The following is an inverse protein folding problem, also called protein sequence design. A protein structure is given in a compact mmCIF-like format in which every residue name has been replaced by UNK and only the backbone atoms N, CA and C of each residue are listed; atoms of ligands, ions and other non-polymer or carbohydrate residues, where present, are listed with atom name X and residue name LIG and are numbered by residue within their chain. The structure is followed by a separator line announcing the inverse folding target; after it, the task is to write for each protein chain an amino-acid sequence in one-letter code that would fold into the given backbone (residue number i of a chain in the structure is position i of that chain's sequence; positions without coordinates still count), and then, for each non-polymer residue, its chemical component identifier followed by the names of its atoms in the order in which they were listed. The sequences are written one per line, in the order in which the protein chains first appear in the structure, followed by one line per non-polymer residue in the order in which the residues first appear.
data_IF_454864353728
#
_entry.id   IF_454864353728
#
_cell.length_a   1.000
_cell.length_b   1.000
_cell.length_c   1.000
_cell.angle_alpha   90.00
_cell.angle_beta   90.00
_cell.angle_gamma   90.00
#
_symmetry.space_group_name_H-M   'P 1'
#
loop_
_entity.id
_entity.type
_entity.pdbx_description
1 polymer ?
#
# COMPACT_ATOMS: atom_id res chain seq x y z
N UNK A 1 -28.30 8.63 -10.12
CA UNK A 1 -28.48 7.39 -10.57
C UNK A 1 -28.03 8.15 -12.07
N UNK A 2 -26.80 7.36 -12.35
CA UNK A 2 -26.44 6.97 -13.40
C UNK A 2 -25.97 5.74 -14.24
N UNK A 3 -26.44 5.24 -14.91
CA UNK A 3 -26.25 3.81 -15.28
C UNK A 3 -25.11 4.14 -16.31
N UNK A 4 -23.75 3.36 -15.98
CA UNK A 4 -22.94 2.64 -16.63
C UNK A 4 -23.51 1.82 -17.80
N UNK A 5 -24.05 2.65 -19.17
CA UNK A 5 -24.15 1.52 -20.22
C UNK A 5 -22.79 1.30 -20.71
N UNK A 6 -22.39 -0.20 -21.10
CA UNK A 6 -21.65 -0.91 -21.43
C UNK A 6 -22.17 -0.89 -22.63
N UNK A 7 -21.83 -0.08 -23.88
CA UNK A 7 -21.98 0.10 -25.29
C UNK A 7 -21.39 -1.31 -26.16
N UNK A 8 -22.52 -2.22 -26.11
CA UNK A 8 -22.76 -3.12 -27.26
C UNK A 8 -22.02 -2.36 -28.79
N UNK A 9 -20.96 -2.44 -29.31
CA UNK A 9 -20.20 -2.11 -30.42
C UNK A 9 -20.97 -3.69 -31.48
N UNK A 10 -21.93 -3.90 -31.65
CA UNK A 10 -22.03 -4.78 -32.99
C UNK A 10 -21.05 -4.69 -34.26
N UNK A 11 -20.31 -5.39 -34.08
CA UNK A 11 -19.43 -5.50 -35.34
C UNK A 11 -20.24 -6.32 -36.67
N UNK A 12 -19.93 -6.09 -37.81
CA UNK A 12 -20.45 -6.90 -38.83
C UNK A 12 -19.18 -7.73 -38.92
N UNK A 13 -19.87 -9.11 -39.67
CA UNK A 13 -18.59 -10.28 -39.77
C UNK A 13 -18.06 -9.96 -41.47
N UNK A 14 -16.83 -9.16 -40.85
CA UNK A 14 -15.60 -9.80 -42.29
C UNK A 14 -14.64 -10.83 -41.55
N UNK A 15 -14.65 -12.08 -42.94
CA UNK A 15 -14.28 -13.26 -42.94
C UNK A 15 -12.66 -12.75 -42.68
N UNK A 16 -11.75 -13.60 -41.55
CA UNK A 16 -10.60 -13.66 -41.36
C UNK A 16 -9.85 -12.56 -40.12
N UNK A 17 -10.85 -12.54 -39.47
CA UNK A 17 -9.91 -11.96 -38.00
C UNK A 17 -9.45 -12.68 -37.39
N UNK A 18 -8.23 -12.44 -37.19
CA UNK A 18 -7.65 -13.04 -35.48
C UNK A 18 -8.72 -12.36 -34.65
N UNK A 19 -9.52 -13.19 -34.07
CA UNK A 19 -10.12 -12.80 -32.56
C UNK A 19 -9.03 -12.21 -31.67
N UNK A 20 -9.00 -10.42 -31.45
CA UNK A 20 -8.19 -9.99 -30.94
C UNK A 20 -9.38 -9.88 -29.09
N UNK A 21 -8.40 -10.19 -28.61
CA UNK A 21 -9.10 -10.36 -27.25
C UNK A 21 -9.52 -8.84 -27.21
N UNK A 22 -10.53 -8.92 -26.03
CA UNK A 22 -10.96 -7.36 -25.79
C UNK A 22 -10.34 -6.47 -25.26
N UNK A 23 -9.20 -6.56 -24.26
CA UNK A 23 -8.39 -5.61 -24.03
C UNK A 23 -6.93 -6.11 -24.34
N UNK A 24 -5.69 -5.38 -24.22
CA UNK A 24 -4.72 -5.81 -24.33
C UNK A 24 -4.07 -5.89 -22.70
N UNK A 25 -4.34 -5.23 -21.79
CA UNK A 25 -4.15 -5.94 -20.27
C UNK A 25 -5.09 -5.08 -19.21
N UNK A 26 -5.15 -6.71 -18.22
CA UNK A 26 -6.39 -6.63 -17.50
C UNK A 26 -5.26 -6.64 -16.23
N UNK A 27 -5.73 -5.39 -15.15
CA UNK A 27 -5.39 -5.30 -14.12
C UNK A 27 -6.52 -6.00 -12.93
N UNK A 28 -6.07 -6.41 -12.21
CA UNK A 28 -7.32 -7.39 -10.76
C UNK A 28 -6.48 -6.37 -9.97
N UNK A 29 -7.94 -5.48 -9.18
CA UNK A 29 -7.15 -4.86 -7.77
C UNK A 29 -7.33 -3.39 -8.26
N UNK A 30 -8.32 -2.88 -8.37
CA UNK A 30 -8.38 -0.87 -7.80
C UNK A 30 -7.68 -0.23 -6.77
N UNK A 31 -6.73 -0.81 -5.94
CA UNK A 31 -6.18 -0.46 -5.08
C UNK A 31 -4.93 0.88 -5.37
N UNK A 32 -4.05 1.52 -4.47
CA UNK A 32 -3.15 2.37 -4.57
C UNK A 32 -2.28 1.57 -5.82
N UNK A 33 -2.08 0.32 -5.66
CA UNK A 33 -0.44 -0.15 -7.05
C UNK A 33 -1.49 -0.76 -7.98
N UNK A 34 -2.65 -1.43 -8.39
CA UNK A 34 -3.20 -1.46 -9.27
C UNK A 34 -4.02 -0.81 -10.16
N UNK A 35 -4.24 1.27 -9.68
CA UNK A 35 -4.43 1.90 -10.96
C UNK A 35 -3.23 2.90 -11.22
N UNK A 36 -2.71 2.60 -9.93
CA UNK A 36 -0.81 3.21 -10.36
C UNK A 36 -0.49 2.20 -11.38
N UNK A 37 -0.36 0.97 -11.91
CA UNK A 37 -0.25 -0.33 -12.53
C UNK A 37 -1.15 0.58 -14.07
N UNK A 38 -2.01 0.58 -14.03
CA UNK A 38 -3.10 0.61 -14.74
C UNK A 38 -2.92 2.09 -15.53
N UNK A 39 -2.52 3.41 -14.50
CA UNK A 39 -2.25 4.55 -15.31
C UNK A 39 -0.99 4.59 -15.90
N UNK A 40 -0.28 3.95 -15.61
CA UNK A 40 0.93 3.46 -16.01
C UNK A 40 1.13 2.74 -17.34
N UNK A 41 0.48 2.10 -17.76
CA UNK A 41 0.33 1.35 -18.79
C UNK A 41 -0.42 2.09 -19.96
N UNK A 42 -1.43 2.52 -19.15
CA UNK A 42 -2.24 2.85 -20.07
C UNK A 42 -1.40 4.55 -21.07
N UNK A 43 -0.47 5.10 -20.37
CA UNK A 43 0.45 6.02 -21.45
C UNK A 43 1.12 5.68 -22.67
N UNK A 44 1.02 4.02 -23.06
CA UNK A 44 1.05 3.97 -24.18
C UNK A 44 -0.07 4.10 -25.16
N UNK A 45 -0.38 4.49 -26.21
CA UNK A 45 -1.75 4.53 -26.87
C UNK A 45 -1.86 3.50 -27.75
N UNK A 46 -1.32 2.32 -27.65
CA UNK A 46 -1.16 1.04 -28.31
C UNK A 46 -2.02 -0.10 -27.56
N UNK A 47 -1.82 0.29 -26.29
CA UNK A 47 -2.21 -0.52 -24.91
C UNK A 47 -4.26 -0.58 -24.70
N UNK A 48 -4.55 -1.31 -24.79
CA UNK A 48 -5.95 -1.47 -24.17
C UNK A 48 -6.19 -1.62 -22.34
N UNK A 49 -6.59 -0.83 -21.75
CA UNK A 49 -6.39 -1.46 -20.06
C UNK A 49 -7.82 -1.29 -19.76
N UNK A 50 -7.85 -2.42 -19.31
CA UNK A 50 -9.27 -2.59 -17.84
C UNK A 50 -8.42 -2.96 -16.41
N UNK A 51 -8.90 -1.77 -15.42
CA UNK A 51 -8.99 -2.46 -14.12
C UNK A 51 -10.23 -3.09 -13.59
N UNK A 52 -10.25 -4.38 -12.77
CA UNK A 52 -11.32 -4.61 -12.24
C UNK A 52 -11.26 -4.64 -10.71
N UNK A 53 -12.37 -4.19 -10.21
CA UNK A 53 -12.48 -4.26 -9.21
C UNK A 53 -14.00 -5.00 -7.80
N UNK A 54 -14.01 -5.70 -7.53
CA UNK A 54 -14.82 -6.35 -6.69
C UNK A 54 -16.03 -5.32 -5.74
N UNK A 55 -15.28 -4.42 -5.31
CA UNK A 55 -15.98 -3.53 -4.44
C UNK A 55 -16.76 -2.37 -5.39
N UNK A 56 -17.83 -1.52 -4.92
CA UNK A 56 -18.30 -0.89 -5.56
C UNK A 56 -17.71 0.41 -6.10
N UNK A 57 -16.74 0.80 -4.81
CA UNK A 57 -15.66 2.02 -5.53
C UNK A 57 -13.92 1.29 -5.51
N UNK A 58 -13.56 2.02 -6.07
CA UNK A 58 -11.85 1.69 -5.61
C UNK A 58 -11.19 2.39 -4.21
N UNK A 59 -10.36 1.02 -3.76
CA UNK A 59 -9.25 1.53 -2.97
C UNK A 59 -9.98 1.33 -1.59
N UNK A 60 -11.33 0.77 -1.43
CA UNK A 60 -12.22 0.13 0.21
C UNK A 60 -11.37 -0.45 0.55
N UNK A 61 -10.17 -1.30 0.68
CA UNK A 61 -9.16 -2.06 1.55
C UNK A 61 -8.26 -1.67 1.88
N UNK A 62 -7.28 -2.33 1.75
CA UNK A 62 -5.80 -1.63 2.37
C UNK A 62 -5.09 -0.39 2.42
N UNK A 63 -5.87 -0.05 0.91
CA UNK A 63 -5.26 1.09 0.19
C UNK A 63 -5.60 2.54 1.24
N UNK A 64 -7.26 2.76 1.56
CA UNK A 64 -7.58 3.68 2.51
C UNK A 64 -7.57 3.34 4.10
N UNK A 65 -6.73 2.43 4.59
CA UNK A 65 -6.55 1.63 5.70
C UNK A 65 -5.80 1.91 6.67
N UNK A 66 -4.64 2.44 6.02
CA UNK A 66 -3.47 2.93 6.36
C UNK A 66 -3.59 4.20 6.78
N UNK A 67 -1.68 4.38 7.37
CA UNK A 67 -1.39 5.84 8.32
C UNK A 67 -1.07 6.99 7.31
N UNK A 68 -1.39 7.00 5.90
CA UNK A 68 -0.81 7.67 4.80
C UNK A 68 0.69 8.15 4.53
N UNK A 69 1.51 7.61 5.64
CA UNK A 69 2.85 7.65 5.38
C UNK A 69 3.69 7.90 4.01
N UNK A 70 3.74 8.97 3.61
CA UNK A 70 4.96 9.23 2.57
C UNK A 70 6.36 8.17 3.02
N UNK A 71 6.69 7.35 3.30
CA UNK A 71 7.81 6.69 3.49
C UNK A 71 9.59 6.64 2.72
N UNK A 72 10.51 7.32 3.64
CA UNK A 72 12.03 6.96 3.79
C UNK A 72 12.34 6.07 3.18
N UNK A 73 12.11 4.95 3.17
CA UNK A 73 12.53 3.31 2.46
C UNK A 73 13.78 3.20 3.73
N UNK A 74 13.95 3.92 5.22
CA UNK A 74 14.79 3.25 6.16
C UNK A 74 14.98 2.30 6.71
N UNK A 75 13.95 1.46 6.61
CA UNK A 75 13.33 0.14 7.77
C UNK A 75 13.94 -1.42 7.01
N UNK A 76 13.80 -1.25 5.70
CA UNK A 76 13.98 -2.18 4.92
C UNK A 76 15.26 -2.86 4.35
N UNK A 77 15.74 -4.10 4.16
CA UNK A 77 17.24 -4.60 3.65
C UNK A 77 17.51 -3.63 2.38
N UNK A 78 18.77 -3.02 2.17
CA UNK A 78 19.14 -2.14 1.03
C UNK A 78 19.03 -2.70 -0.32
N UNK A 79 19.02 -4.23 -0.66
CA UNK A 79 19.30 -4.64 -1.79
C UNK A 79 17.35 -5.18 -2.06
N UNK A 80 16.00 -4.80 -1.02
CA UNK A 80 14.89 -4.84 -0.85
C UNK A 80 14.40 -3.70 -2.03
N UNK A 81 12.98 -5.20 -2.84
CA UNK A 81 12.30 -3.93 -3.65
C UNK A 81 11.53 -3.01 -2.45
N UNK A 82 10.87 -3.41 -1.41
CA UNK A 82 10.67 -2.96 -0.62
C UNK A 82 11.24 -1.30 -0.79
N UNK A 83 12.68 -1.02 -0.52
CA UNK A 83 13.90 -0.13 -0.07
C UNK A 83 13.72 0.47 -1.68
N UNK A 84 14.32 -0.34 -2.66
CA UNK A 84 14.35 0.70 -3.73
C UNK A 84 12.94 1.32 -4.30
N UNK A 85 11.46 0.53 -4.34
CA UNK A 85 10.34 0.59 -4.79
C UNK A 85 9.75 1.88 -3.98
N UNK A 86 10.14 1.61 -2.65
CA UNK A 86 9.89 3.22 -1.76
C UNK A 86 10.57 4.20 -1.97
N UNK A 87 12.07 4.38 -2.42
CA UNK A 87 12.80 5.49 -2.70
C UNK A 87 11.84 6.01 -4.19
N UNK A 88 11.75 5.04 -4.98
CA UNK A 88 11.14 5.95 -6.11
C UNK A 88 10.22 6.40 -6.02
N UNK A 89 9.08 5.21 -5.20
CA UNK A 89 7.66 5.81 -5.28
C UNK A 89 7.85 7.30 -4.72
N UNK A 90 8.54 7.68 -3.76
CA UNK A 90 8.31 9.33 -2.75
C UNK A 90 8.71 10.16 -3.55
N UNK A 91 9.96 9.89 -4.69
CA UNK A 91 10.25 10.96 -5.64
C UNK A 91 8.90 11.04 -6.60
N UNK A 92 8.38 10.33 -7.36
CA UNK A 92 7.28 10.44 -7.98
C UNK A 92 6.54 10.98 -7.27
N UNK A 93 5.83 10.49 -6.58
CA UNK A 93 4.85 11.50 -5.56
C UNK A 93 4.99 12.87 -5.16
N UNK A 94 6.16 13.45 -4.62
CA UNK A 94 6.61 14.50 -5.06
C UNK A 94 6.75 15.51 -6.32
N UNK A 95 7.11 15.13 -7.05
CA UNK A 95 7.74 15.71 -8.29
C UNK A 95 6.26 15.43 -9.19
N UNK A 96 5.36 14.36 -9.53
CA UNK A 96 4.45 14.33 -10.08
C UNK A 96 3.33 14.96 -9.65
N UNK A 97 2.62 14.65 -8.89
CA UNK A 97 1.51 14.47 -7.85
C UNK A 97 1.76 15.86 -7.39
N UNK A 98 2.02 16.41 -6.85
CA UNK A 98 2.32 17.91 -6.49
C UNK A 98 1.69 19.08 -7.28
N UNK A 99 2.15 18.85 -8.19
CA UNK A 99 1.51 19.99 -9.43
C UNK A 99 0.17 19.43 -9.90
N UNK A 100 0.07 18.55 -9.45
CA UNK A 100 -1.74 17.90 -10.44
C UNK A 100 -2.35 17.85 -9.23
N UNK A 101 -2.19 18.66 -8.06
CA UNK A 101 -3.19 18.70 -6.64
C UNK A 101 -3.27 17.84 -5.69
N UNK A 102 -2.53 17.02 -5.89
CA UNK A 102 -2.71 15.36 -4.99
C UNK A 102 -2.29 16.21 -3.69
N UNK A 103 -3.24 16.15 -2.40
CA UNK A 103 -2.94 16.54 -0.99
C UNK A 103 -2.30 15.91 -0.32
N UNK A 104 -1.13 16.58 -0.01
CA UNK A 104 0.18 16.02 0.75
C UNK A 104 1.29 16.92 1.75
N UNK A 105 1.64 16.43 2.36
CA UNK A 105 2.60 17.26 3.06
C UNK A 105 4.15 16.50 3.81
N UNK A 106 5.17 17.51 3.74
CA UNK A 106 6.52 17.06 4.00
C UNK A 106 6.45 17.32 5.60
N UNK A 107 5.76 16.73 6.27
CA UNK A 107 5.37 17.06 7.88
C UNK A 107 6.93 17.09 8.42
N UNK A 108 8.18 16.23 7.43
CA UNK A 108 9.16 15.04 8.28
C UNK A 108 8.80 14.12 9.46
N UNK A 109 10.14 13.23 9.97
CA UNK A 109 9.77 12.24 10.59
C UNK A 109 11.20 12.18 12.09
N UNK A 110 10.68 12.20 12.72
CA UNK A 110 11.74 11.91 13.99
C UNK A 110 11.34 10.58 14.29
N UNK A 111 12.45 9.62 14.40
CA UNK A 111 13.07 8.38 15.18
C UNK A 111 13.88 8.69 16.54
N UNK A 112 12.89 8.37 17.64
CA UNK A 112 13.29 8.65 19.06
C UNK A 112 14.33 7.79 19.77
N UNK A 113 15.30 8.20 20.39
CA UNK A 113 15.84 7.19 21.32
C UNK A 113 16.07 7.53 22.72
N UNK A 114 15.56 6.48 23.35
CA UNK A 114 15.21 6.75 25.13
C UNK A 114 16.82 5.87 26.27
N UNK A 115 17.47 5.68 24.95
CA UNK A 115 18.46 4.67 25.53
C UNK A 115 19.75 4.54 24.78
N UNK A 116 20.75 4.34 25.03
CA UNK A 116 21.88 4.04 24.27
C UNK A 116 22.13 2.96 23.53
N UNK A 117 21.30 1.83 23.65
CA UNK A 117 21.15 0.44 22.73
C UNK A 117 20.18 1.08 21.56
N UNK A 118 19.81 2.07 21.45
CA UNK A 118 18.29 2.70 20.82
C UNK A 118 19.24 3.96 19.73
N UNK A 119 19.94 4.55 20.81
CA UNK A 119 21.25 5.31 19.28
C UNK A 119 22.32 4.80 18.49
N UNK A 120 22.35 3.37 19.34
CA UNK A 120 23.50 2.52 18.27
C UNK A 120 22.73 2.05 17.28
N UNK A 121 20.90 1.79 17.53
CA UNK A 121 20.47 1.62 16.41
C UNK A 121 20.25 2.31 14.83
N UNK A 122 19.53 4.06 15.74
CA UNK A 122 19.73 5.17 14.35
C UNK A 122 20.77 5.51 13.97
N UNK A 123 22.23 4.86 14.51
CA UNK A 123 23.69 5.07 13.64
C UNK A 123 23.45 4.28 12.61
N UNK A 124 23.02 3.10 12.92
CA UNK A 124 23.01 2.45 11.48
C UNK A 124 21.82 2.41 10.42
N UNK A 125 20.99 3.24 11.29
CA UNK A 125 19.81 3.72 10.27
C UNK A 125 20.31 4.73 9.14
N UNK A 126 21.08 5.66 10.10
CA UNK A 126 21.78 6.79 9.54
C UNK A 126 23.06 6.33 8.53
N UNK A 127 23.85 5.39 9.03
CA UNK A 127 24.71 4.64 7.84
C UNK A 127 24.50 4.13 7.07
N UNK A 128 23.17 3.51 6.83
CA UNK A 128 22.19 3.14 5.87
C UNK A 128 21.72 3.91 4.92
N UNK A 129 21.06 5.28 5.94
CA UNK A 129 20.51 6.04 4.61
C UNK A 129 21.42 6.77 3.76
N UNK A 130 23.05 6.71 4.32
CA UNK A 130 23.43 7.69 3.11
C UNK A 130 24.24 6.62 2.35
N UNK A 131 23.92 5.29 2.21
CA UNK A 131 24.39 4.23 1.11
C UNK A 131 22.86 4.39 0.18
N UNK A 132 22.08 4.86 0.91
CA UNK A 132 20.47 5.02 -0.04
C UNK A 132 20.40 5.98 -0.57
N UNK A 133 21.07 7.51 -0.62
CA UNK A 133 21.19 8.92 -0.69
C UNK A 133 19.78 9.26 -0.27
N UNK A 134 19.45 8.79 1.27
CA UNK A 134 17.86 9.34 1.38
C UNK A 134 18.79 10.38 2.71
N UNK A 135 18.28 11.62 2.66
CA UNK A 135 19.26 12.73 3.68
C UNK A 135 17.97 12.04 5.05
N UNK A 136 19.05 12.35 6.16
CA UNK A 136 18.96 12.47 7.50
C UNK A 136 19.92 12.97 8.47
N UNK A 137 19.62 13.70 9.60
CA UNK A 137 20.09 13.85 10.82
C UNK A 137 20.01 13.73 11.89
N UNK A 138 20.95 13.97 13.07
CA UNK A 138 21.13 13.55 14.07
C UNK A 138 20.36 15.46 14.86
N UNK A 139 19.65 15.24 16.10
CA UNK A 139 18.77 16.56 16.43
C UNK A 139 18.98 15.33 17.98
N UNK A 140 20.30 16.63 18.74
CA UNK A 140 20.81 16.48 20.07
C UNK A 140 19.58 16.69 20.99
N UNK A 141 19.26 15.95 21.89
CA UNK A 141 18.18 15.74 22.77
C UNK A 141 17.57 17.13 23.42
N UNK A 142 18.70 17.98 23.77
CA UNK A 142 18.64 19.24 24.20
C UNK A 142 17.59 19.88 23.09
N UNK A 143 17.93 19.77 22.09
CA UNK A 143 17.49 20.65 20.62
C UNK A 143 15.65 19.99 20.33
N UNK A 144 15.76 18.78 20.40
CA UNK A 144 14.87 18.01 20.31
C UNK A 144 13.53 18.53 21.34
N UNK A 145 14.10 18.55 22.91
CA UNK A 145 13.14 19.18 23.66
C UNK A 145 12.83 20.82 23.54
N UNK A 146 13.45 21.91 23.03
CA UNK A 146 13.10 22.71 22.06
C UNK A 146 12.02 22.93 21.14
N UNK A 147 12.18 21.95 20.53
CA UNK A 147 11.43 21.69 18.82
C UNK A 147 9.97 21.17 19.17
N UNK A 148 10.18 19.93 19.87
CA UNK A 148 8.76 19.29 20.34
C UNK A 148 8.66 19.18 21.72
N UNK A 149 8.57 20.11 22.82
CA UNK A 149 8.68 20.33 24.18
C UNK A 149 7.66 18.55 24.88
N UNK A 150 6.44 18.57 23.58
CA UNK A 150 5.61 17.35 24.49
C UNK A 150 6.76 15.85 24.40
N UNK A 151 7.51 15.76 23.77
CA UNK A 151 8.36 14.27 22.92
C UNK A 151 9.30 14.46 23.79
N UNK A 152 9.40 12.98 24.22
CA UNK A 152 10.49 12.47 25.16
C UNK A 152 11.57 11.70 23.86
N UNK A 153 12.62 12.29 24.03
CA UNK A 153 13.95 11.50 23.29
C UNK A 153 15.69 11.96 24.39
N UNK A 154 15.31 11.28 25.60
CA UNK A 154 16.48 11.57 26.03
C UNK A 154 17.99 11.46 25.30
N UNK A 155 18.09 10.48 24.83
CA UNK A 155 19.34 10.17 23.79
C UNK A 155 19.76 10.60 22.79
N UNK A 156 18.98 10.72 21.78
CA UNK A 156 18.80 11.62 20.43
C UNK A 156 17.73 11.10 19.13
N UNK A 157 17.61 12.15 18.88
CA UNK A 157 16.58 11.83 17.23
C UNK A 157 17.21 11.70 16.11
N UNK A 158 17.02 10.73 15.53
CA UNK A 158 17.27 10.73 14.00
C UNK A 158 16.16 11.38 13.02
N UNK A 159 16.66 12.43 12.58
CA UNK A 159 14.95 13.11 11.42
C UNK A 159 15.31 13.05 9.84
N UNK A 160 14.32 12.46 9.82
CA UNK A 160 13.72 11.90 8.38
C UNK A 160 13.08 13.36 7.70
N UNK A 161 13.74 14.35 6.86
CA UNK A 161 12.81 15.26 6.41
C UNK A 161 12.06 15.21 5.44
N UNK A 162 12.47 13.92 4.44
CA UNK A 162 11.94 13.99 3.42
C UNK A 162 10.46 13.04 3.51
N UNK A 163 10.32 12.10 4.69
CA UNK A 163 9.02 11.86 5.29
C UNK A 163 7.72 12.85 5.20
N UNK A 164 6.77 12.41 4.87
CA UNK A 164 5.36 13.13 4.43
C UNK A 164 4.18 12.27 4.74
N UNK A 165 3.61 12.96 4.23
CA UNK A 165 1.43 12.60 4.66
C UNK A 165 1.76 13.05 2.93
N UNK A 166 0.03 11.81 2.48
CA UNK A 166 -0.18 12.11 1.21
C UNK A 166 -1.75 11.64 1.82
N UNK A 167 -3.04 12.18 1.00
CA UNK A 167 -4.49 11.80 1.06
C UNK A 167 -4.10 10.20 -0.12
N UNK A 168 -4.23 9.49 0.38
CA UNK A 168 -4.61 7.81 0.18
C UNK A 168 -5.85 8.47 -1.31
N UNK A 169 -6.48 8.43 -0.76
CA UNK A 169 -7.67 8.94 -2.30
C UNK A 169 -7.44 9.52 -2.86
N UNK A 170 -6.89 10.70 -3.01
CA UNK A 170 -6.36 12.07 -3.71
C UNK A 170 -5.28 11.63 -4.42
N UNK A 171 -4.48 10.67 -3.64
CA UNK A 171 -3.24 9.93 -4.81
C UNK A 171 -3.93 8.97 -5.82
N UNK A 172 -4.92 8.27 -5.05
CA UNK A 172 -5.85 7.05 -6.35
C UNK A 172 -7.04 7.81 -7.04
N UNK A 173 -7.40 8.71 -6.83
CA UNK A 173 -7.77 9.14 -7.36
C UNK A 173 -7.14 10.12 -9.12
N UNK A 174 -6.17 10.65 -8.82
CA UNK A 174 -4.95 11.15 -9.61
C UNK A 174 -4.52 9.74 -10.70
N UNK A 175 -4.22 8.65 -9.59
CA UNK A 175 -4.20 7.45 -10.74
C UNK A 175 -5.14 7.61 -11.59
N UNK A 176 -6.06 7.22 -11.21
CA UNK A 176 -7.41 6.79 -12.14
C UNK A 176 -7.60 7.88 -13.02
N UNK A 177 -7.75 9.21 -12.65
CA UNK A 177 -7.82 10.44 -14.11
C UNK A 177 -6.94 10.09 -15.06
N UNK A 178 -5.56 9.90 -14.93
CA UNK A 178 -4.59 9.59 -15.40
C UNK A 178 -4.88 8.17 -16.61
N UNK A 179 -5.35 6.95 -16.04
CA UNK A 179 -6.01 6.16 -16.60
C UNK A 179 -6.69 6.18 -17.12
N UNK A 180 -8.16 7.16 -17.08
CA UNK A 180 -8.99 7.33 -17.63
C UNK A 180 -8.67 8.52 -18.70
N UNK A 181 -7.63 9.46 -18.70
CA UNK A 181 -7.26 10.41 -19.60
C UNK A 181 -7.11 10.08 -20.95
N UNK A 182 -6.15 8.37 -20.64
CA UNK A 182 -5.78 7.50 -21.80
C UNK A 182 -6.61 6.85 -22.59
N UNK A 183 -7.71 6.70 -22.13
CA UNK A 183 -9.01 6.03 -22.83
C UNK A 183 -8.43 4.37 -21.93
N UNK A 184 -8.16 4.38 -20.67
CA UNK A 184 -8.37 3.06 -19.96
C UNK A 184 -9.46 2.98 -18.62
N UNK A 185 -10.39 1.57 -18.94
CA UNK A 185 -11.34 1.73 -18.20
C UNK A 185 -11.30 0.59 -16.62
N UNK A 186 -12.02 1.33 -15.78
CA UNK A 186 -12.46 0.79 -14.65
C UNK A 186 -13.83 0.08 -14.46
N UNK A 187 -14.10 -1.04 -14.28
CA UNK A 187 -15.03 -1.98 -13.55
C UNK A 187 -15.07 -2.26 -12.38
N UNK A 188 -16.25 -1.30 -11.59
CA UNK A 188 -16.26 -1.80 -10.23
C UNK A 188 -17.37 -2.68 -10.15
N UNK A 189 -17.57 -3.33 -8.92
CA UNK A 189 -18.62 -3.74 -8.31
C UNK A 189 -18.33 -5.43 -9.17
N UNK A 190 -17.07 -6.22 -9.37
CA UNK A 190 -16.57 -6.80 -10.78
C UNK A 190 -15.61 -7.85 -9.78
N UNK A 191 -16.26 -8.82 -9.32
CA UNK A 191 -15.53 -9.70 -8.94
C UNK A 191 -14.73 -11.27 -10.25
N UNK A 192 -13.89 -10.87 -9.70
CA UNK A 192 -12.75 -11.93 -10.53
C UNK A 192 -12.96 -13.53 -9.87
N UNK A 193 -14.13 -14.45 -10.09
CA UNK A 193 -14.31 -15.67 -9.91
C UNK A 193 -13.46 -16.69 -10.87
N UNK A 194 -13.02 -16.47 -11.85
CA UNK A 194 -12.35 -17.83 -12.18
C UNK A 194 -11.31 -17.14 -13.47
N UNK A 195 -10.00 -18.06 -13.60
CA UNK A 195 -8.90 -17.57 -14.43
C UNK A 195 -8.44 -18.81 -15.20
N UNK A 196 -8.45 -18.27 -17.00
CA UNK A 196 -7.71 -19.40 -17.63
C UNK A 196 -7.28 -18.80 -18.80
N UNK A 197 -5.85 -19.84 -19.02
CA UNK A 197 -4.80 -19.34 -20.31
C UNK A 197 -4.92 -19.96 -20.99
N UNK A 198 -5.07 -19.51 -22.50
CA UNK A 198 -5.20 -20.09 -23.24
C UNK A 198 -3.48 -20.05 -24.83
N UNK A 199 -2.99 -21.55 -24.35
CA UNK A 199 -1.74 -21.38 -24.76
C UNK A 199 -2.05 -20.97 -26.56
N UNK A 200 -2.98 -21.71 -27.44
CA UNK A 200 -3.22 -21.39 -28.57
C UNK A 200 -3.76 -19.52 -28.77
N UNK A 201 -4.61 -19.54 -28.41
CA UNK A 201 -4.54 -17.86 -28.62
C UNK A 201 -3.42 -17.00 -28.08
N UNK A 202 -2.93 -17.48 -26.68
CA UNK A 202 -1.71 -16.77 -26.38
C UNK A 202 -2.90 -15.69 -25.51
N UNK A 203 -4.15 -15.88 -24.94
CA UNK A 203 -5.10 -14.67 -24.29
C UNK A 203 -5.31 -15.56 -23.06
N UNK A 204 -5.55 -14.86 -21.73
CA UNK A 204 -6.26 -15.02 -20.31
C UNK A 204 -7.97 -14.61 -20.67
N UNK A 205 -8.49 -15.40 -19.98
CA UNK A 205 -9.86 -15.38 -19.83
C UNK A 205 -9.99 -15.20 -18.38
N UNK A 206 -10.49 -13.80 -18.27
CA UNK A 206 -11.04 -13.63 -16.75
C UNK A 206 -12.64 -13.91 -16.31
N UNK A 207 -13.03 -14.54 -15.57
CA UNK A 207 -14.25 -14.71 -15.14
C UNK A 207 -14.76 -13.65 -14.59
N UNK A 208 -15.49 -12.54 -14.58
CA UNK A 208 -16.08 -11.94 -13.38
C UNK A 208 -17.60 -12.21 -13.32
N UNK A 209 -18.20 -11.84 -11.78
CA UNK A 209 -19.46 -11.76 -11.23
C UNK A 209 -19.71 -10.34 -10.69
N UNK A 210 -20.67 -10.04 -10.97
CA UNK A 210 -21.36 -8.79 -11.23
C UNK A 210 -22.12 -8.98 -9.10
N UNK A 211 -22.48 -7.87 -8.97
CA UNK A 211 -23.65 -7.83 -7.79
C UNK A 211 -24.81 -8.49 -8.16
N UNK A 212 -25.20 -8.16 -8.82
CA UNK A 212 -26.59 -8.57 -9.17
C UNK A 212 -26.65 -10.28 -9.74
N UNK A 213 -25.25 -10.95 -9.84
CA UNK A 213 -25.15 -12.41 -10.30
C UNK A 213 -25.12 -12.62 -11.99
N UNK A 214 -25.06 -11.40 -12.60
CA UNK A 214 -24.31 -11.61 -14.19
C UNK A 214 -22.91 -12.11 -13.85
N UNK A 215 -22.39 -13.45 -14.75
CA UNK A 215 -21.47 -13.65 -15.35
C UNK A 215 -21.11 -13.14 -16.43
N UNK A 216 -19.93 -13.02 -16.35
CA UNK A 216 -19.26 -12.28 -17.73
C UNK A 216 -17.76 -12.82 -17.58
N UNK A 217 -17.20 -12.90 -19.05
CA UNK A 217 -15.68 -13.61 -19.47
C UNK A 217 -15.18 -12.88 -20.48
N UNK A 218 -14.01 -12.02 -19.57
CA UNK A 218 -13.56 -11.12 -20.88
C UNK A 218 -12.09 -11.48 -20.68
N UNK A 219 -11.54 -11.30 -22.13
CA UNK A 219 -10.60 -11.68 -22.70
C UNK A 219 -9.13 -10.63 -22.67
N UNK A 220 -8.21 -10.87 -21.86
CA UNK A 220 -6.82 -9.98 -22.67
C UNK A 220 -5.29 -10.79 -22.27
N UNK A 221 -4.17 -9.76 -23.21
CA UNK A 221 -3.19 -10.60 -23.83
C UNK A 221 -2.01 -10.51 -22.38
N UNK A 222 -2.22 -9.77 -21.57
CA UNK A 222 -1.99 -9.35 -20.35
C UNK A 222 -2.36 -9.68 -18.86
N UNK A 223 -2.13 -10.42 -17.68
CA UNK A 223 -2.98 -10.10 -17.00
C UNK A 223 -2.12 -9.17 -15.90
N UNK A 224 -2.75 -9.08 -14.73
CA UNK A 224 -1.58 -8.48 -13.91
C UNK A 224 -2.24 -8.48 -12.58
N UNK A 225 -1.72 -9.94 -11.72
CA UNK A 225 -2.93 -9.25 -10.60
C UNK A 225 -2.41 -8.38 -8.99
N UNK A 226 -3.59 -7.82 -8.70
CA UNK A 226 -2.76 -6.58 -7.99
C UNK A 226 -3.89 -6.53 -6.78
N UNK A 227 -4.63 -7.51 -6.54
CA UNK A 227 -5.81 -7.88 -5.69
C UNK A 227 -5.53 -7.64 -3.99
N UNK A 228 -4.69 -7.39 -3.78
CA UNK A 228 -4.49 -7.11 -1.92
C UNK A 228 -4.05 -7.82 -1.07
N UNK A 229 -5.46 -7.95 -0.51
CA UNK A 229 -5.51 -9.37 0.89
C UNK A 229 -5.75 -10.26 -0.19
N UNK A 230 -6.36 -10.34 -1.53
CA UNK A 230 -6.97 -11.09 -2.49
C UNK A 230 -5.97 -12.12 -2.90
N UNK A 231 -4.90 -11.28 -3.08
CA UNK A 231 -4.04 -11.65 -4.41
C UNK A 231 -3.23 -12.76 -4.36
N UNK A 232 -3.13 -13.78 -3.27
CA UNK A 232 -2.76 -15.42 -3.40
C UNK A 232 -3.88 -16.29 -4.04
N UNK A 233 -5.81 -15.81 -3.60
CA UNK A 233 -6.32 -16.50 -3.79
C UNK A 233 -6.14 -16.54 -5.45
N UNK A 234 -6.66 -14.87 -6.09
CA UNK A 234 -6.21 -14.90 -7.60
C UNK A 234 -5.55 -15.81 -7.90
N UNK A 235 -4.17 -15.55 -7.64
CA UNK A 235 -2.95 -16.43 -8.04
C UNK A 235 -3.01 -17.50 -8.28
N UNK A 236 -3.88 -18.33 -7.31
CA UNK A 236 -4.49 -19.71 -6.97
C UNK A 236 -5.37 -20.09 -7.94
N UNK A 237 -5.80 -19.38 -8.61
CA UNK A 237 -7.47 -19.75 -9.60
C UNK A 237 -6.52 -19.97 -10.73
N UNK A 238 -5.20 -19.53 -11.21
CA UNK A 238 -4.61 -19.99 -12.49
C UNK A 238 -3.41 -20.60 -11.96
N UNK A 239 -2.54 -20.81 -11.48
CA UNK A 239 -1.20 -21.64 -11.17
C UNK A 239 -1.83 -22.79 -10.58
N UNK A 240 -0.76 -23.95 -11.11
CA UNK A 240 -1.22 -24.95 -9.98
C UNK A 240 -0.83 -25.27 -9.10
N UNK A 241 -1.32 -26.37 -8.33
CA UNK A 241 -1.12 -26.63 -6.25
C UNK A 241 -0.24 -26.79 -5.77
N UNK A 242 0.89 -26.78 -6.18
CA UNK A 242 2.50 -26.71 -5.87
C UNK A 242 2.60 -25.09 -5.95
N UNK A 243 2.06 -24.44 -6.57
CA UNK A 243 2.97 -22.85 -6.84
C UNK A 243 1.65 -22.21 -6.01
N UNK A 244 0.54 -22.64 -5.28
CA UNK A 244 -0.08 -21.92 -4.75
C UNK A 244 0.34 -21.44 -3.27
N UNK A 245 -0.17 -19.84 -2.89
CA UNK A 245 0.66 -19.68 -1.89
C UNK A 245 -0.45 -19.19 -0.63
N UNK A 246 -0.51 -18.96 0.72
CA UNK A 246 -1.67 -18.75 1.30
C UNK A 246 -1.22 -17.29 1.49
N UNK A 247 -2.71 -16.49 1.59
CA UNK A 247 -3.10 -15.81 2.42
C UNK A 247 -2.58 -15.47 4.13
N UNK A 248 -2.04 -14.52 4.51
CA UNK A 248 -2.16 -14.31 5.66
C UNK A 248 -2.76 -12.86 6.10
N UNK A 249 -3.12 -12.48 7.44
CA UNK A 249 -3.72 -11.44 7.83
C UNK A 249 -3.23 -10.67 8.99
N UNK A 250 -2.61 -9.74 8.91
CA UNK A 250 -2.01 -8.70 10.17
C UNK A 250 -2.54 -7.53 9.89
N UNK A 251 -3.58 -7.49 11.14
CA UNK A 251 -4.48 -6.38 11.39
C UNK A 251 -3.28 -5.54 12.11
N UNK A 252 -3.86 -3.80 11.95
CA UNK A 252 -3.30 -2.35 12.71
C UNK A 252 -4.67 -2.22 13.13
N UNK A 253 -4.61 -2.22 14.43
CA UNK A 253 -5.58 -0.56 14.84
C UNK A 253 -5.08 0.55 15.16
N UNK A 254 -5.86 1.30 14.84
CA UNK A 254 -5.77 3.36 14.91
C UNK A 254 -6.03 3.30 16.14
N UNK A 255 -5.87 4.67 16.81
CA UNK A 255 -6.31 5.27 17.75
C UNK A 255 -6.50 6.93 17.70
N UNK A 256 -7.35 7.78 17.59
CA UNK A 256 -7.45 9.14 17.52
C UNK A 256 -7.08 10.01 18.58
N UNK A 257 -6.22 10.76 18.90
CA UNK A 257 -6.09 11.54 20.05
C UNK A 257 -6.98 12.66 19.81
N UNK A 258 -7.55 12.43 21.42
CA UNK A 258 -8.20 13.95 21.69
C UNK A 258 -7.59 15.32 22.07
N UNK A 259 -6.88 16.44 21.46
CA UNK A 259 -6.04 17.86 22.07
C UNK A 259 -5.05 17.88 20.92
N UNK A 260 -4.22 18.73 21.05
CA UNK A 260 -3.73 19.83 20.58
C UNK A 260 -2.11 19.91 21.46
N UNK A 261 -0.83 19.05 21.20
CA UNK A 261 0.25 19.54 22.14
C UNK A 261 1.15 20.09 20.96
N UNK A 262 0.49 20.53 19.89
CA UNK A 262 1.58 21.27 18.80
C UNK A 262 2.31 20.80 18.18
N UNK A 263 2.19 19.29 17.87
CA UNK A 263 3.12 18.78 17.35
C UNK A 263 3.36 18.56 15.89
N UNK A 264 4.59 18.83 15.17
CA UNK A 264 4.66 19.18 13.60
C UNK A 264 4.78 17.82 12.68
N UNK A 265 5.40 17.12 13.23
CA UNK A 265 5.94 15.99 13.01
C UNK A 265 5.19 14.49 13.27
N UNK A 266 5.91 13.32 12.31
CA UNK A 266 5.46 12.12 12.59
C UNK A 266 6.63 11.58 13.50
N UNK A 267 5.98 10.92 14.96
CA UNK A 267 6.98 10.42 15.75
C UNK A 267 7.19 8.98 16.08
N UNK A 268 8.04 8.42 15.23
CA UNK A 268 8.28 6.81 15.87
C UNK A 268 9.44 6.08 16.83
N UNK A 269 8.72 5.74 17.84
CA UNK A 269 9.86 4.91 18.47
C UNK A 269 11.03 4.27 17.68
N UNK A 270 11.69 4.27 18.73
CA UNK A 270 12.75 3.79 18.41
C UNK A 270 12.35 1.77 18.15
N UNK A 271 12.45 1.17 16.99
CA UNK A 271 12.00 -0.33 17.42
C UNK A 271 12.59 -1.15 18.37
N UNK A 272 11.89 -1.79 18.97
CA UNK A 272 12.77 -3.10 19.48
C UNK A 272 13.39 -4.18 19.10
N UNK A 273 14.78 -4.25 19.12
CA UNK A 273 14.92 -5.68 18.43
C UNK A 273 14.69 -7.22 18.46
N UNK A 274 14.00 -7.62 17.53
CA UNK A 274 13.19 -8.93 17.49
C UNK A 274 12.14 -8.47 17.45
N UNK A 275 11.08 -7.79 17.59
CA UNK A 275 9.62 -7.15 17.55
C UNK A 275 9.60 -7.28 16.00
N UNK A 276 8.47 -7.72 15.58
CA UNK A 276 8.20 -7.84 14.20
C UNK A 276 7.29 -6.56 13.73
N UNK A 277 6.70 -5.46 14.94
CA UNK A 277 6.44 -4.23 14.43
C UNK A 277 7.42 -3.06 15.08
N UNK A 278 7.31 -2.43 14.12
CA UNK A 278 8.14 -0.82 14.09
C UNK A 278 7.07 -0.23 15.51
N UNK A 279 6.68 -0.60 16.45
CA UNK A 279 5.45 -0.27 17.56
C UNK A 279 4.37 1.05 17.06
N UNK A 280 3.62 1.20 18.23
CA UNK A 280 2.40 2.34 18.12
C UNK A 280 3.31 3.62 17.89
N UNK A 281 3.24 4.11 16.82
CA UNK A 281 3.85 5.67 16.18
C UNK A 281 2.96 6.89 16.39
N UNK A 282 3.18 7.91 16.43
CA UNK A 282 2.07 9.28 16.28
C UNK A 282 2.13 9.48 14.51
N UNK A 283 0.99 9.65 14.12
CA UNK A 283 1.29 10.24 12.48
C UNK A 283 0.22 11.41 12.39
N UNK A 284 -0.36 12.11 12.19
CA UNK A 284 -0.74 13.51 11.38
C UNK A 284 -1.27 13.42 10.55
N UNK A 285 -2.84 13.49 10.17
CA UNK A 285 -3.42 13.57 8.98
C UNK A 285 -3.24 15.06 8.11
N UNK A 286 -3.72 15.04 6.94
CA UNK A 286 -3.57 16.41 6.29
C UNK A 286 -4.33 18.21 7.37
N UNK A 287 -5.34 17.33 8.02
CA UNK A 287 -5.49 18.56 9.11
C UNK A 287 -4.79 18.99 10.44
N UNK A 288 -3.86 17.82 10.57
CA UNK A 288 -2.84 18.54 11.86
C UNK A 288 -3.67 17.79 12.90
N UNK A 289 -4.31 16.51 12.76
CA UNK A 289 -4.98 15.67 13.76
C UNK A 289 -4.37 14.12 14.13
N UNK A 290 -4.16 14.37 15.38
CA UNK A 290 -3.08 13.08 16.36
C UNK A 290 -3.53 11.57 15.98
N UNK A 291 -2.71 10.85 15.44
CA UNK A 291 -3.22 9.49 15.44
C UNK A 291 -2.05 8.38 16.09
N UNK A 292 -2.58 7.76 16.57
CA UNK A 292 -1.34 6.36 17.03
C UNK A 292 -1.58 4.92 16.64
N UNK A 293 -0.85 4.04 16.20
CA UNK A 293 -0.89 2.94 15.40
C UNK A 293 0.00 3.00 14.32
N UNK A 294 -0.24 2.13 13.45
CA UNK A 294 -1.01 0.81 14.15
C UNK A 294 -0.28 -0.18 15.26
N UNK A 295 -1.14 -0.92 15.67
CA UNK A 295 -0.56 -1.95 16.63
C UNK A 295 -0.91 -3.15 15.58
N UNK A 296 -0.10 -4.39 16.15
CA UNK A 296 -0.10 -5.37 15.32
C UNK A 296 -1.41 -6.83 16.32
N UNK A 297 -2.49 -7.29 15.24
CA UNK A 297 -2.90 -8.01 15.67
C UNK A 297 -3.36 -9.68 14.45
N UNK A 298 -3.15 -10.14 14.54
CA UNK A 298 -3.27 -11.40 13.14
C UNK A 298 -4.74 -11.54 13.94
N UNK A 299 -5.53 -12.23 12.75
CA UNK A 299 -6.44 -12.96 12.21
C UNK A 299 -6.36 -13.48 11.37
N UNK A 300 -7.39 -14.72 11.24
CA UNK A 300 -7.68 -15.89 10.51
C UNK A 300 -8.09 -15.88 9.13
N UNK A 301 -9.21 -14.81 8.95
CA UNK A 301 -10.08 -14.67 8.36
C UNK A 301 -10.50 -13.57 8.30
N UNK A 302 -10.69 -13.08 6.84
CA UNK A 302 -11.37 -11.99 6.55
C UNK A 302 -12.99 -11.75 6.49
N UNK A 303 -13.64 -11.94 7.75
CA UNK A 303 -15.05 -11.45 8.16
C UNK A 303 -15.64 -9.97 7.55
N UNK A 304 -16.75 -9.60 7.74
CA UNK A 304 -17.37 -8.17 7.67
C UNK A 304 -17.17 -7.60 9.03
N UNK A 305 -16.84 -8.43 9.83
CA UNK A 305 -16.23 -7.42 11.29
C UNK A 305 -14.96 -7.12 11.19
N UNK A 306 -14.48 -8.01 10.15
CA UNK A 306 -12.57 -7.67 10.29
C UNK A 306 -12.14 -6.31 10.44
N UNK A 307 -12.35 -5.16 9.78
CA UNK A 307 -12.07 -4.08 10.21
C UNK A 307 -12.63 -2.94 11.62
N UNK A 308 -13.42 -3.98 12.28
CA UNK A 308 -13.90 -3.20 13.48
C UNK A 308 -12.79 -3.26 14.48
N UNK A 309 -12.48 -1.88 15.11
CA UNK A 309 -11.32 -1.58 16.22
C UNK A 309 -11.65 -2.57 17.26
N UNK A 310 -10.14 -3.11 17.50
CA UNK A 310 -10.06 -3.73 18.93
C UNK A 310 -9.81 -3.19 20.10
N UNK A 311 -11.16 -2.54 21.05
CA UNK A 311 -11.21 -1.63 21.93
C UNK A 311 -10.44 -2.63 23.07
N UNK A 312 -9.69 -3.53 23.21
CA UNK A 312 -8.86 -4.01 23.90
C UNK A 312 -7.38 -4.09 24.08
N UNK A 313 -6.82 -3.42 22.50
CA UNK A 313 -5.93 -3.45 21.84
C UNK A 313 -5.20 -1.82 22.61
N UNK A 314 -6.29 -0.61 22.99
CA UNK A 314 -6.57 0.59 23.77
C UNK A 314 -5.17 0.90 24.86
N UNK A 315 -5.34 0.00 25.75
CA UNK A 315 -4.59 -0.01 26.95
C UNK A 315 -2.98 -0.85 26.29
N UNK A 316 -2.97 -1.64 25.87
CA UNK A 316 -1.43 -1.88 25.46
C UNK A 316 -0.92 -0.33 24.40
N UNK A 317 -1.48 -0.12 23.21
CA UNK A 317 -1.27 1.04 22.71
C UNK A 317 -0.78 2.20 23.84
N UNK A 318 -1.30 2.58 24.53
CA UNK A 318 -1.66 3.47 25.60
C UNK A 318 0.04 3.51 26.04
N UNK A 319 0.07 2.41 26.56
CA UNK A 319 1.93 2.06 27.37
C UNK A 319 2.99 1.83 26.45
N UNK A 320 2.96 1.90 25.21
CA UNK A 320 3.23 2.15 24.46
C UNK A 320 3.90 3.78 23.72
N UNK A 321 2.82 4.10 23.69
CA UNK A 321 2.90 5.90 23.37
C UNK A 321 3.15 6.91 23.87
N UNK A 322 2.90 6.62 25.34
CA UNK A 322 3.16 6.83 26.54
C UNK A 322 4.96 6.80 26.75
N UNK A 323 5.76 6.17 26.45
CA UNK A 323 6.90 5.78 26.73
C UNK A 323 7.77 6.87 25.55
N UNK A 324 7.00 7.60 24.69
CA UNK A 324 7.75 9.04 23.70
C UNK A 324 6.70 10.32 23.76
N UNK A 325 6.14 9.92 24.04
CA UNK A 325 4.96 11.14 24.38
C UNK A 325 4.06 10.89 26.14
N UNK A 326 4.79 11.22 27.72
CA UNK A 326 4.71 10.98 28.21
C UNK A 326 3.67 11.83 29.17
N UNK A 327 3.16 12.81 28.39
CA UNK A 327 1.90 13.59 28.79
C UNK A 327 0.45 13.36 27.85
N UNK A 328 0.27 12.09 27.12
CA UNK A 328 -0.47 11.31 26.89
C UNK A 328 -1.58 10.95 28.34
N UNK A 329 -2.79 11.29 28.20
CA UNK A 329 -4.19 11.01 28.95
C UNK A 329 -4.91 9.66 28.49
N UNK A 330 -5.11 8.48 28.66
CA UNK A 330 -5.79 7.34 28.58
C UNK A 330 -7.30 7.69 28.02
N UNK A 331 -8.38 8.57 28.32
CA UNK A 331 -8.94 9.25 28.47
C UNK A 331 -9.08 10.13 26.78
N UNK A 332 -7.95 10.18 26.26
CA UNK A 332 -7.71 11.44 25.31
C UNK A 332 -7.67 10.53 23.88
N UNK A 333 -7.57 9.10 24.36
CA UNK A 333 -7.57 8.15 23.27
C UNK A 333 -8.83 7.33 22.85
N UNK A 334 -8.94 7.19 21.60
CA UNK A 334 -10.43 6.53 21.43
C UNK A 334 -9.80 5.43 19.71
N UNK A 335 -10.40 4.44 19.75
CA UNK A 335 -10.70 3.78 18.78
C UNK A 335 -11.28 4.30 17.20
N UNK A 336 -10.35 4.55 16.74
CA UNK A 336 -10.63 5.54 14.92
C UNK A 336 -11.16 4.00 14.22
N UNK A 337 -10.16 3.66 13.04
CA UNK A 337 -10.08 2.76 12.16
C UNK A 337 -9.13 1.57 12.21
N UNK A 338 -9.07 0.42 11.69
CA UNK A 338 -8.64 -0.83 11.46
C UNK A 338 -8.15 -0.81 9.85
N UNK A 339 -6.88 -1.25 9.51
CA UNK A 339 -6.26 -1.62 8.55
C UNK A 339 -6.12 -3.14 8.78
N UNK A 340 -5.47 -4.22 6.99
CA UNK A 340 -5.05 -5.56 6.91
C UNK A 340 -3.83 -5.41 6.40
N UNK A 341 -2.75 -5.95 6.51
CA UNK A 341 -1.42 -6.28 5.87
C UNK A 341 -1.62 -7.59 5.06
N UNK A 342 -1.59 -7.16 3.95
CA UNK A 342 -1.56 -8.52 3.10
C UNK A 342 0.25 -9.48 3.38
N UNK A 343 -0.02 -10.47 3.99
CA UNK A 343 1.09 -11.00 3.98
C UNK A 343 0.88 -12.54 3.85
N UNK A 344 2.32 -12.87 3.47
CA UNK A 344 2.53 -14.39 2.61
C UNK A 344 3.48 -15.28 3.98
N UNK A 345 3.78 -14.71 4.81
CA UNK A 345 4.14 -15.90 5.81
C UNK A 345 3.43 -15.16 7.47
N UNK A 346 3.45 -16.12 8.16
CA UNK A 346 2.46 -16.42 9.46
C UNK A 346 3.25 -16.09 10.37
N UNK A 347 2.46 -15.47 11.53
CA UNK A 347 2.97 -14.83 13.09
C UNK A 347 4.35 -15.34 13.33
N UNK A 348 4.46 -17.12 13.14
CA UNK A 348 5.64 -17.43 14.07
C UNK A 348 6.92 -17.40 13.03
N UNK A 349 6.82 -16.70 11.44
CA UNK A 349 8.13 -16.40 10.50
C UNK A 349 8.25 -14.80 11.00
N UNK A 350 9.87 -15.24 11.50
CA UNK A 350 10.66 -13.51 11.94
C UNK A 350 11.28 -13.10 10.55
N UNK A 351 11.64 -13.79 9.48
CA UNK A 351 12.03 -13.59 8.37
C UNK A 351 11.68 -11.81 8.00
N UNK A 352 12.81 -11.56 7.23
CA UNK A 352 11.87 -10.59 6.44
C UNK A 352 11.42 -10.58 5.01
N UNK A 353 10.14 -10.41 4.88
CA UNK A 353 9.24 -10.80 3.40
C UNK A 353 9.38 -9.39 2.85
N UNK A 354 10.11 -9.41 1.40
CA UNK A 354 9.73 -8.68 0.61
C UNK A 354 8.56 -8.69 -0.33
N UNK A 355 8.23 -7.42 -0.90
CA UNK A 355 7.31 -7.70 -2.13
C UNK A 355 7.65 -8.99 -3.09
N UNK A 356 6.48 -9.50 -3.53
CA UNK A 356 6.67 -10.90 -4.48
C UNK A 356 5.79 -10.10 -5.55
N UNK A 357 6.74 -9.47 -6.53
CA UNK A 357 6.96 -9.25 -7.53
C UNK A 357 7.02 -9.94 -9.21
N UNK A 358 6.44 -10.45 -9.37
CA UNK A 358 7.42 -11.60 -10.74
C UNK A 358 6.24 -11.55 -11.79
N UNK A 359 6.64 -12.24 -13.21
CA UNK A 359 6.28 -13.02 -13.86
C UNK A 359 6.09 -14.20 -13.98
N UNK A 360 5.03 -14.91 -14.47
CA UNK A 360 4.78 -16.23 -13.77
C UNK A 360 5.09 -17.15 -14.74
N UNK A 361 6.48 -18.30 -14.51
CA UNK A 361 6.84 -19.19 -15.21
C UNK A 361 5.49 -20.26 -15.82
N UNK A 362 5.97 -20.00 -17.16
CA UNK A 362 4.47 -21.27 -17.97
C UNK A 362 3.76 -20.16 -18.62
N UNK A 363 3.46 -18.54 -18.21
CA UNK A 363 1.92 -18.04 -18.13
C UNK A 363 2.88 -16.56 -18.99
N UNK A 364 3.22 -16.91 -19.74
CA UNK A 364 3.71 -15.47 -20.95
C UNK A 364 2.47 -14.21 -20.48
N UNK A 365 3.11 -12.99 -19.88
CA UNK A 365 2.07 -12.16 -19.60
C UNK A 365 1.48 -12.40 -18.15
N UNK A 366 1.34 -13.27 -17.53
CA UNK A 366 0.97 -13.38 -16.31
C UNK A 366 2.13 -12.25 -14.98
N UNK A 367 1.80 -11.30 -14.31
CA UNK A 367 2.39 -10.95 -13.17
C UNK A 367 1.87 -10.75 -11.74
N UNK A 368 2.12 -11.77 -10.90
CA UNK A 368 1.97 -11.25 -9.58
C UNK A 368 2.21 -9.89 -8.82
N UNK A 369 1.34 -9.44 -8.37
CA UNK A 369 1.66 -8.44 -7.30
C UNK A 369 1.35 -9.06 -6.10
N UNK A 370 2.18 -9.65 -5.17
CA UNK A 370 1.65 -10.42 -3.99
C UNK A 370 2.14 -9.65 -2.49
N UNK A 371 1.64 -9.63 -1.62
CA UNK A 371 2.36 -9.41 -0.09
C UNK A 371 2.53 -7.57 -0.35
N UNK A 372 2.56 -6.74 -1.11
CA UNK A 372 2.60 -5.57 -1.22
C UNK A 372 1.61 -5.02 0.58
N UNK A 373 2.11 -4.95 1.21
CA UNK A 373 2.50 -3.93 3.12
C UNK A 373 2.94 -2.92 2.51
N UNK A 374 2.83 -2.61 4.06
CA UNK A 374 3.94 -1.09 4.10
C UNK A 374 5.52 -1.48 3.89
N UNK A 375 5.96 -0.76 2.75
CA UNK A 375 5.55 0.60 2.08
C UNK A 375 4.63 0.77 1.09
N UNK A 376 3.73 0.01 0.37
CA UNK A 376 2.69 -0.30 -0.28
C UNK A 376 2.31 1.07 -0.85
N UNK A 377 1.88 1.87 -0.54
CA UNK A 377 1.08 3.03 -0.67
C UNK A 377 2.60 3.96 -1.37
N UNK A 378 3.29 4.31 -0.62
CA UNK A 378 4.52 5.10 -0.83
C UNK A 378 5.36 4.73 -2.15
N UNK A 379 5.06 3.43 -2.07
CA UNK A 379 5.60 2.37 -3.12
C UNK A 379 4.89 2.82 -4.83
N UNK A 380 3.60 2.91 -4.52
CA UNK A 380 2.87 2.14 -5.78
C UNK A 380 3.05 2.42 -7.31
N UNK A 381 3.50 4.10 -7.14
CA UNK A 381 4.16 4.37 -8.39
C UNK A 381 5.31 4.11 -9.03
N UNK A 382 6.45 3.37 -8.09
CA UNK A 382 7.29 3.05 -8.14
C UNK A 382 6.89 1.10 -8.65
N UNK A 383 6.59 0.72 -7.84
CA UNK A 383 5.70 -0.53 -8.38
C UNK A 383 5.16 -0.08 -10.04
N UNK A 384 4.27 0.78 -10.06
CA UNK A 384 3.94 0.75 -11.38
C UNK A 384 5.30 0.70 -12.81
N UNK A 385 6.63 1.91 -12.32
CA UNK A 385 7.18 1.57 -13.48
C UNK A 385 7.99 0.55 -13.38
N UNK A 386 8.28 -0.49 -12.25
CA UNK A 386 8.93 -1.89 -12.02
C UNK A 386 7.85 -2.76 -13.04
N UNK A 387 7.12 -2.63 -13.14
CA UNK A 387 6.04 -3.91 -13.65
C UNK A 387 5.58 -3.42 -15.08
N UNK A 388 5.81 -1.84 -15.55
CA UNK A 388 6.34 -1.79 -16.88
C UNK A 388 7.32 -1.92 -17.57
N UNK A 389 8.25 -2.17 -16.74
CA UNK A 389 9.75 -2.69 -17.16
C UNK A 389 9.79 -4.12 -17.29
N UNK A 390 9.22 -4.98 -16.85
CA UNK A 390 8.64 -6.58 -16.86
C UNK A 390 8.13 -6.89 -18.42
N UNK A 391 6.84 -6.15 -18.37
CA UNK A 391 6.46 -6.42 -19.80
C UNK A 391 6.85 -6.22 -20.87
#
# INVERSE_FOLDING_TARGET
MLRSRLIRSSRLFSTSSQVRADFTHIVIGAGAVGLAIGAEISKDPNHSVLVIEKNEEHGQETSSRNSEVIHAGLYYPVDSLKTELCILGKQLIYNECEAMGVEMKRCGKWIVAQNELQLEYLKKIHEKSKQLQVETSFVPSNKAKELEPSIRADYAVLNSPTTGIVSAHSLMNYQLSVLQNNDGQLAVGSEVVGLTYSEGMKEYEVDVSSEDGENMSISGNVLINCAGLYAPQVSNMLLPEERHLKAYYAKGNYFSFQGNPGIRRLIYPCPTPGVASLGTHLTLDLGGQMKFGPDLEWVDELTEDVYKVNDQNLIPAYNEVRKYFPSVQLENLSGSYSGIRPKLIGEDVKEFQDFVIRKEDGYPGFINCMGIESPGLTASMGIAKYVSNLL
#
